data_IF_707993416612
#
_entry.id   IF_707993416612
#
_cell.length_a   1.000
_cell.length_b   1.000
_cell.length_c   1.000
_cell.angle_alpha   90.00
_cell.angle_beta   90.00
_cell.angle_gamma   90.00
#
_symmetry.space_group_name_H-M   'P 1'
#
loop_
_entity.id
_entity.type
_entity.pdbx_description
1 polymer ?
#
# COMPACT_ATOMS: atom_id res chain seq x y z
N UNK A 1 30.08 1.41 -17.21
CA UNK A 1 30.31 0.31 -16.08
C UNK A 1 29.29 0.65 -14.71
N UNK A 2 29.63 1.70 -14.17
CA UNK A 2 29.29 2.26 -13.44
C UNK A 2 27.71 2.43 -13.29
N UNK A 3 26.87 3.11 -14.21
CA UNK A 3 25.72 2.71 -14.46
C UNK A 3 25.04 1.30 -14.34
N UNK A 4 25.62 0.51 -14.83
CA UNK A 4 25.27 -1.13 -15.05
C UNK A 4 25.21 -1.42 -13.29
N UNK A 5 25.93 -1.22 -12.50
CA UNK A 5 26.44 -1.44 -11.39
C UNK A 5 25.71 -1.00 -10.03
N UNK A 6 25.10 0.02 -9.80
CA UNK A 6 24.11 1.11 -9.58
C UNK A 6 22.88 0.35 -9.89
N UNK A 7 22.03 0.03 -11.10
CA UNK A 7 21.29 -0.64 -11.18
C UNK A 7 20.92 -1.90 -11.22
N UNK A 8 21.98 -2.71 -10.95
CA UNK A 8 22.17 -3.43 -10.62
C UNK A 8 22.25 -3.91 -9.07
N UNK A 9 22.38 -2.99 -8.55
CA UNK A 9 22.77 -2.77 -6.72
C UNK A 9 21.05 -2.52 -6.58
N UNK A 10 20.54 -1.60 -7.12
CA UNK A 10 18.76 -1.42 -7.17
C UNK A 10 17.77 -2.61 -6.89
N UNK A 11 18.33 -3.64 -7.90
CA UNK A 11 17.59 -5.29 -8.22
C UNK A 11 17.91 -6.15 -7.09
N UNK A 12 19.29 -5.78 -5.99
CA UNK A 12 19.21 -6.58 -4.62
C UNK A 12 18.92 -5.93 -3.75
N UNK A 13 19.82 -6.35 -2.55
CA UNK A 13 19.61 -6.12 -1.13
C UNK A 13 21.18 -4.60 -1.05
N UNK A 14 21.40 -4.65 -2.24
CA UNK A 14 22.59 -3.76 -2.69
C UNK A 14 23.79 -3.55 -1.64
N UNK A 15 24.38 -2.81 -0.93
CA UNK A 15 25.90 -3.50 -0.10
C UNK A 15 25.37 -3.92 1.59
N UNK A 16 23.80 -3.96 2.13
CA UNK A 16 23.48 -4.67 3.06
C UNK A 16 23.13 -6.46 3.24
N UNK A 17 24.52 -6.57 3.39
CA UNK A 17 23.90 -8.21 2.92
C UNK A 17 23.89 -8.99 4.43
N UNK A 18 22.97 -7.87 5.17
CA UNK A 18 22.59 -8.67 6.59
C UNK A 18 20.97 -8.32 7.12
N UNK A 19 20.25 -8.76 7.65
CA UNK A 19 19.03 -8.54 7.61
C UNK A 19 19.48 -7.35 9.17
N UNK A 20 19.14 -6.02 8.57
CA UNK A 20 19.26 -4.93 9.56
C UNK A 20 18.00 -4.40 10.43
N UNK A 21 17.78 -4.21 11.59
CA UNK A 21 16.76 -3.28 12.16
C UNK A 21 16.48 -2.06 11.38
N UNK A 22 14.73 -2.43 11.33
CA UNK A 22 14.09 -1.18 10.20
C UNK A 22 14.12 0.59 10.42
N UNK A 23 14.58 1.15 9.74
CA UNK A 23 15.25 2.23 9.76
C UNK A 23 14.47 3.37 10.72
N UNK A 24 13.33 2.86 10.41
CA UNK A 24 12.09 3.69 11.19
C UNK A 24 11.73 3.43 12.36
N UNK A 25 11.08 2.31 12.67
CA UNK A 25 11.03 1.79 14.10
C UNK A 25 12.13 1.08 14.75
N UNK A 26 13.08 0.56 14.33
CA UNK A 26 14.52 0.09 15.07
C UNK A 26 14.15 -1.46 15.66
N UNK A 27 13.42 -2.13 15.47
CA UNK A 27 12.56 -2.73 16.12
C UNK A 27 12.08 -4.22 14.74
N UNK A 28 11.48 -4.07 13.65
CA UNK A 28 11.51 -5.05 12.78
C UNK A 28 12.01 -5.29 11.98
N UNK A 29 11.93 -6.75 11.30
CA UNK A 29 12.99 -6.82 10.08
C UNK A 29 12.68 -6.30 8.93
N UNK A 30 13.85 -5.73 7.78
CA UNK A 30 13.75 -5.35 6.91
C UNK A 30 13.38 -5.98 5.96
N UNK A 31 12.22 -6.02 5.08
CA UNK A 31 11.93 -6.87 4.23
C UNK A 31 11.37 -6.47 2.91
N UNK A 32 10.98 -5.22 3.30
CA UNK A 32 9.53 -4.64 2.30
C UNK A 32 10.37 -3.28 1.75
N UNK A 33 10.31 -3.13 0.46
CA UNK A 33 10.56 -2.04 -0.54
C UNK A 33 9.34 -1.56 -1.24
N UNK A 34 9.40 -0.09 -1.53
CA UNK A 34 8.38 0.74 -2.42
C UNK A 34 9.37 0.97 -3.80
N UNK A 35 8.81 0.54 -5.38
CA UNK A 35 9.31 0.93 -6.25
C UNK A 35 8.58 2.43 -6.44
N UNK A 36 7.75 3.08 -6.22
CA UNK A 36 7.72 4.27 -6.48
C UNK A 36 7.87 5.49 -5.64
N UNK A 37 8.44 5.17 -4.13
CA UNK A 37 8.79 5.99 -3.75
C UNK A 37 10.55 6.62 -3.96
N UNK A 38 10.54 7.74 -4.04
CA UNK A 38 11.92 8.04 -4.04
C UNK A 38 13.09 7.57 -2.72
N UNK A 39 12.49 6.56 -1.78
CA UNK A 39 13.18 5.98 -0.95
C UNK A 39 13.74 4.46 -1.30
N UNK A 40 14.47 4.05 -1.47
CA UNK A 40 15.54 3.04 -1.74
C UNK A 40 15.26 2.14 -0.76
N UNK A 41 15.20 2.71 0.74
CA UNK A 41 15.64 1.45 2.03
C UNK A 41 14.73 0.71 1.74
N UNK A 42 14.67 -0.28 2.54
CA UNK A 42 13.95 -1.29 3.39
C UNK A 42 13.64 -1.24 4.28
N UNK A 43 12.21 -1.62 5.02
CA UNK A 43 11.42 -1.37 5.75
C UNK A 43 10.70 -2.88 6.20
N UNK A 44 10.69 -2.48 7.61
CA UNK A 44 9.78 -3.89 8.18
C UNK A 44 8.42 -3.47 7.50
N UNK A 45 6.90 -4.84 7.09
CA UNK A 45 6.03 -4.68 7.02
C UNK A 45 5.43 -3.62 7.25
N UNK A 46 5.33 -3.03 9.08
CA UNK A 46 4.54 -2.68 9.96
C UNK A 46 4.51 -0.97 9.00
N UNK A 47 6.08 -0.74 9.61
CA UNK A 47 6.55 0.96 8.53
C UNK A 47 6.17 1.18 7.20
N UNK A 48 6.18 -0.06 6.61
CA UNK A 48 5.73 0.18 4.73
C UNK A 48 4.00 0.18 4.80
N UNK A 49 3.63 -0.27 5.54
CA UNK A 49 1.89 0.19 5.89
C UNK A 49 2.00 1.17 6.44
N UNK A 50 2.23 2.06 7.24
CA UNK A 50 2.22 3.11 7.89
C UNK A 50 2.47 4.55 6.91
N UNK A 51 3.56 4.56 6.05
CA UNK A 51 4.34 5.34 5.04
C UNK A 51 3.30 5.39 3.82
N UNK A 52 2.68 4.19 3.41
CA UNK A 52 1.54 3.95 2.50
C UNK A 52 0.32 4.69 2.63
N UNK A 53 0.15 4.89 4.25
CA UNK A 53 -1.30 5.20 4.26
C UNK A 53 -2.07 6.14 3.13
N UNK A 54 -1.57 6.61 2.62
CA UNK A 54 -1.32 8.16 1.74
C UNK A 54 -1.21 7.77 0.07
N UNK A 55 -0.46 6.97 -0.07
CA UNK A 55 -0.20 6.03 -1.04
C UNK A 55 -0.63 4.85 -1.26
N UNK A 56 -1.57 4.74 -0.99
CA UNK A 56 -1.94 2.84 -0.79
C UNK A 56 -2.10 2.08 -2.33
N UNK A 57 -1.82 3.09 -3.70
CA UNK A 57 -2.06 1.98 -4.28
C UNK A 57 -0.21 2.25 -5.06
N UNK A 58 0.86 2.51 -4.44
CA UNK A 58 2.16 2.52 -4.52
C UNK A 58 2.48 0.66 -4.84
N UNK A 59 3.08 0.27 -5.83
CA UNK A 59 3.80 -1.29 -6.20
C UNK A 59 5.06 -1.24 -5.04
N UNK A 60 5.23 -2.15 -4.13
CA UNK A 60 5.68 -2.50 -3.20
C UNK A 60 6.33 -3.82 -3.33
N UNK A 61 7.75 -4.18 -3.04
CA UNK A 61 8.10 -5.32 -3.20
C UNK A 61 8.50 -6.01 -1.83
N UNK A 62 8.51 -7.31 -1.67
CA UNK A 62 8.94 -7.89 -0.61
C UNK A 62 10.26 -9.15 -1.10
N UNK A 63 11.27 -8.87 -0.14
CA UNK A 63 12.39 -10.12 -0.02
C UNK A 63 11.94 -11.30 0.26
N UNK A 64 12.00 -11.98 -0.51
CA UNK A 64 11.65 -13.85 0.00
C UNK A 64 12.50 -14.55 0.28
N UNK A 65 14.38 -13.54 0.22
CA UNK A 65 15.32 -15.02 0.28
C UNK A 65 16.29 -14.63 -0.43
N UNK A 66 15.90 -14.72 -1.58
CA UNK A 66 16.73 -14.40 -3.07
C UNK A 66 16.21 -13.27 -4.00
N UNK A 67 15.11 -12.98 -4.00
CA UNK A 67 14.49 -11.76 -5.00
C UNK A 67 13.24 -11.34 -4.41
N UNK A 68 12.80 -9.96 -4.84
CA UNK A 68 12.35 -9.05 -4.81
C UNK A 68 10.54 -9.34 -5.55
N UNK A 69 9.97 -10.00 -4.23
CA UNK A 69 8.86 -10.57 -5.55
C UNK A 69 7.77 -9.65 -5.07
N UNK A 70 7.06 -9.08 -5.85
CA UNK A 70 5.79 -8.24 -6.10
C UNK A 70 4.70 -8.70 -5.15
N UNK A 71 4.52 -7.76 -3.70
CA UNK A 71 3.50 -7.70 -3.18
C UNK A 71 2.21 -6.66 -3.30
N UNK A 72 1.12 -7.02 -2.72
CA UNK A 72 0.46 -5.64 -2.41
C UNK A 72 0.42 -5.56 -0.73
N UNK A 73 -0.24 -3.93 -0.62
CA UNK A 73 -0.39 -3.30 0.57
C UNK A 73 -1.47 -4.43 0.87
N UNK A 74 -2.53 -4.59 0.43
CA UNK A 74 -3.65 -5.49 1.03
C UNK A 74 -3.11 -6.31 1.82
N UNK A 75 -2.39 -7.56 1.39
CA UNK A 75 -1.22 -8.62 1.97
C UNK A 75 -0.68 -8.12 3.33
N UNK A 76 -0.01 -6.74 2.86
CA UNK A 76 0.51 -6.35 4.54
C UNK A 76 -0.25 -6.17 5.59
N UNK A 77 -2.04 -5.95 5.23
CA UNK A 77 -2.76 -5.79 5.89
C UNK A 77 -3.45 -3.96 5.85
N UNK A 78 -2.58 -3.53 4.69
CA UNK A 78 -3.30 -1.80 4.65
C UNK A 78 -4.89 -2.14 4.06
N UNK A 79 -5.19 -1.07 4.28
CA UNK A 79 -6.98 -0.86 4.67
C UNK A 79 -6.87 0.40 4.09
N UNK A 80 -7.94 1.10 2.89
CA UNK A 80 -8.08 2.21 2.63
C UNK A 80 -9.64 2.91 3.41
N UNK A 81 -9.62 3.71 3.99
CA UNK A 81 -10.72 4.15 4.91
C UNK A 81 -11.38 5.21 3.73
N UNK A 82 -12.60 5.04 3.66
CA UNK A 82 -13.49 6.13 3.35
C UNK A 82 -14.36 7.06 3.77
N UNK A 83 -14.79 8.25 3.70
CA UNK A 83 -15.85 9.08 4.17
C UNK A 83 -15.08 9.85 5.20
N UNK A 84 -13.88 9.66 5.99
CA UNK A 84 -13.37 10.77 6.46
C UNK A 84 -12.14 11.34 6.09
N UNK A 85 -11.86 12.43 6.91
CA UNK A 85 -10.07 12.88 6.36
C UNK A 85 -8.79 12.16 6.79
N UNK A 86 -7.79 12.15 6.00
CA UNK A 86 -6.74 11.50 6.37
C UNK A 86 -6.56 11.64 7.81
N UNK A 87 -6.33 10.59 8.36
CA UNK A 87 -5.72 10.42 9.93
C UNK A 87 -7.12 9.79 10.65
N UNK A 88 -8.08 10.66 10.57
CA UNK A 88 -9.27 10.28 11.50
C UNK A 88 -9.77 8.70 11.02
N UNK A 89 -10.02 8.07 11.91
CA UNK A 89 -10.47 6.33 11.67
C UNK A 89 -12.03 6.63 12.12
N UNK A 90 -12.73 5.64 11.32
CA UNK A 90 -14.20 5.89 11.56
C UNK A 90 -14.45 4.29 12.37
N UNK A 91 -15.52 4.58 13.41
CA UNK A 91 -15.98 3.28 14.17
C UNK A 91 -16.68 2.84 13.88
N UNK A 92 -17.35 3.47 12.88
CA UNK A 92 -18.25 2.51 12.05
C UNK A 92 -18.06 1.64 10.48
N UNK A 93 -17.17 0.94 10.41
CA UNK A 93 -16.69 0.68 9.22
C UNK A 93 -17.16 -0.32 8.59
N UNK A 94 -17.89 -0.66 7.44
CA UNK A 94 -18.19 -0.88 6.34
C UNK A 94 -17.32 -1.65 5.53
N UNK A 95 -16.62 -2.85 5.59
CA UNK A 95 -15.77 -3.23 4.48
C UNK A 95 -16.79 -3.49 2.83
N UNK A 96 -15.51 -3.24 2.14
CA UNK A 96 -16.44 -3.80 0.71
C UNK A 96 -16.51 -4.79 0.47
N UNK A 97 -17.52 -5.83 -0.36
CA UNK A 97 -17.60 -6.84 -0.43
C UNK A 97 -16.43 -8.09 -0.88
N UNK A 98 -16.64 -8.87 0.13
CA UNK A 98 -15.36 -9.78 0.00
C UNK A 98 -14.22 -9.60 0.67
N UNK A 99 -14.05 -8.23 1.37
CA UNK A 99 -12.61 -8.00 2.16
C UNK A 99 -12.21 -7.20 1.00
N UNK A 100 -12.34 -7.22 -0.62
CA UNK A 100 -11.54 -7.57 -1.71
C UNK A 100 -12.65 -5.90 -2.33
N UNK A 101 -11.42 -5.07 -3.48
CA UNK A 101 -11.94 -3.95 -4.02
C UNK A 101 -10.32 -4.26 -5.21
N UNK A 102 -11.19 -3.84 -6.45
CA UNK A 102 -9.97 -3.47 -7.52
C UNK A 102 -10.00 -2.17 -7.70
N UNK A 103 -8.53 -1.11 -7.90
CA UNK A 103 -8.52 -0.25 -7.98
C UNK A 103 -7.63 -0.44 -9.53
N UNK A 104 -7.68 0.19 -10.72
CA UNK A 104 -7.13 -0.08 -12.03
C UNK A 104 -6.79 1.81 -12.31
N UNK A 105 -5.36 2.25 -12.40
CA UNK A 105 -4.54 3.29 -13.34
C UNK A 105 -3.72 2.59 -14.63
N UNK A 106 -3.11 3.73 -14.54
CA UNK A 106 -2.53 3.56 -16.09
C UNK A 106 -1.54 2.79 -16.25
N UNK A 107 -0.94 2.43 -14.92
CA UNK A 107 0.30 1.78 -14.86
C UNK A 107 0.22 0.56 -14.09
N UNK A 108 -0.97 -0.16 -13.58
CA UNK A 108 -1.71 -1.27 -12.91
C UNK A 108 -2.49 -1.62 -12.53
N UNK A 109 -2.97 -2.56 -12.29
CA UNK A 109 -4.16 -2.97 -11.23
C UNK A 109 -3.44 -3.37 -9.90
N UNK A 110 -4.85 -2.81 -9.21
CA UNK A 110 -4.11 -2.53 -7.55
C UNK A 110 -5.41 -3.78 -6.98
N UNK A 111 -4.91 -4.61 -6.12
CA UNK A 111 -5.85 -5.44 -5.48
C UNK A 111 -5.69 -4.55 -4.02
N UNK A 112 -6.77 -4.14 -3.09
CA UNK A 112 -6.96 -3.51 -2.15
C UNK A 112 -7.70 -3.84 -1.05
N UNK A 113 -7.84 -3.46 -0.05
CA UNK A 113 -9.04 -3.60 1.00
C UNK A 113 -9.66 -2.24 0.98
N UNK A 114 -10.52 -2.04 1.21
CA UNK A 114 -11.65 -0.82 1.34
C UNK A 114 -12.67 -0.85 2.35
N UNK A 115 -12.29 -0.16 2.62
CA UNK A 115 -13.37 0.20 4.14
C UNK A 115 -14.54 1.33 3.95
N UNK A 116 -15.60 1.52 3.66
CA UNK A 116 -16.68 2.43 3.82
C UNK A 116 -17.03 3.15 5.30
N UNK A 117 -17.31 4.55 4.83
CA UNK A 117 -17.41 4.73 6.55
C UNK A 117 -19.36 4.56 6.51
N UNK A 118 -19.81 4.19 7.22
CA UNK A 118 -21.04 3.33 7.80
C UNK A 118 -21.98 4.31 9.04
N UNK A 119 -21.22 5.57 9.81
CA UNK A 119 -21.45 6.22 10.96
C UNK A 119 -22.86 6.98 10.23
N UNK A 120 -23.45 7.51 10.76
CA UNK A 120 -25.48 8.11 10.70
C UNK A 120 -25.13 8.85 9.88
N UNK A 121 -24.15 9.89 9.63
CA UNK A 121 -23.94 11.05 8.30
C UNK A 121 -22.99 10.67 7.79
N UNK A 122 -22.87 9.25 7.33
CA UNK A 122 -21.71 8.86 6.03
C UNK A 122 -22.50 8.86 4.98
N UNK A 123 -22.12 9.82 3.71
CA UNK A 123 -22.98 9.53 2.08
C UNK A 123 -22.68 8.41 1.46
N UNK A 124 -23.42 8.21 0.98
CA UNK A 124 -23.64 6.67 -0.51
C UNK A 124 -22.58 6.45 -1.05
N UNK A 125 -22.24 5.03 -0.86
CA UNK A 125 -20.57 4.64 -1.39
C UNK A 125 -20.15 5.32 -2.61
N UNK A 126 -20.40 5.13 -3.44
CA UNK A 126 -20.57 6.31 -4.94
C UNK A 126 -19.46 7.56 -4.25
N UNK A 127 -20.05 8.41 -3.40
CA UNK A 127 -20.06 9.51 -2.91
C UNK A 127 -18.75 9.49 -2.10
N UNK A 128 -18.78 8.29 -1.44
CA UNK A 128 -17.48 8.47 -0.73
C UNK A 128 -15.98 7.82 -1.62
N UNK A 129 -16.27 7.08 -2.47
CA UNK A 129 -15.60 7.01 -3.74
C UNK A 129 -14.99 8.23 -4.54
N UNK A 130 -15.66 8.64 -5.25
CA UNK A 130 -15.62 10.20 -5.76
C UNK A 130 -15.11 11.02 -4.97
N UNK A 131 -15.41 11.56 -3.69
CA UNK A 131 -14.52 12.02 -3.17
C UNK A 131 -12.81 11.82 -2.80
N UNK A 132 -12.78 10.20 -2.66
CA UNK A 132 -11.43 9.83 -3.04
C UNK A 132 -10.79 9.79 -4.22
N UNK A 133 -11.35 10.24 -5.67
CA UNK A 133 -10.93 10.16 -6.63
C UNK A 133 -11.08 8.74 -7.65
N UNK A 134 -11.54 7.88 -6.96
CA UNK A 134 -12.41 6.66 -7.60
C UNK A 134 -13.25 6.50 -8.14
N UNK A 135 -13.50 6.78 -9.44
CA UNK A 135 -14.37 6.47 -9.92
C UNK A 135 -14.80 5.01 -10.35
N UNK A 136 -16.21 4.85 -10.17
CA UNK A 136 -16.55 3.16 -9.76
C UNK A 136 -16.71 3.11 -10.88
N UNK A 137 -16.88 1.40 -11.44
CA UNK A 137 -16.75 0.84 -12.11
C UNK A 137 -18.57 0.62 -12.62
N UNK A 138 -18.87 0.33 -11.65
CA UNK A 138 -20.69 0.59 -12.08
C UNK A 138 -21.43 1.41 -11.12
N UNK A 139 -22.50 1.55 -11.12
CA UNK A 139 -23.49 2.18 -10.10
C UNK A 139 -24.08 1.57 -9.07
N UNK A 140 -24.67 0.33 -9.46
CA UNK A 140 -25.09 -0.51 -9.02
C UNK A 140 -24.32 -0.99 -7.14
N UNK A 141 -23.39 -1.82 -7.79
CA UNK A 141 -22.43 -2.34 -6.93
C UNK A 141 -21.12 -1.87 -7.04
N UNK A 142 -20.61 -0.54 -6.44
CA UNK A 142 -19.31 -0.12 -6.47
C UNK A 142 -18.15 -0.69 -5.88
#
# INVERSE_FOLDING_TARGET
ETYLEELARLEGLGNDMSPSMCPLCKVGLVTARCRECLDTSLHCIQCMVNLHRRAPLHRIENWNGDFFAPKSLKEFGLRIQLGHPCGQSCANLLPAFDNGFTIINSLSVHSVILDYCGCETAKLSIIQLLRHRLFPATSVAP
#
